data_IF_242694572521
#
_entry.id   IF_242694572521
#
_cell.length_a   1.000
_cell.length_b   1.000
_cell.length_c   1.000
_cell.angle_alpha   90.00
_cell.angle_beta   90.00
_cell.angle_gamma   90.00
#
_symmetry.space_group_name_H-M   'P 1'
#
loop_
_entity.id
_entity.type
_entity.pdbx_description
1 polymer ?
#
# COMPACT_ATOMS: atom_id res chain seq x y z
N UNK A 1 -20.38 -22.67 7.95
CA UNK A 1 -18.83 -21.59 8.13
C UNK A 1 -18.41 -21.81 9.32
N UNK A 2 -17.28 -22.88 9.80
CA UNK A 2 -16.17 -23.25 10.20
C UNK A 2 -15.78 -22.14 10.36
N UNK A 3 -15.54 -20.86 11.17
CA UNK A 3 -14.10 -20.22 11.63
C UNK A 3 -13.26 -21.25 12.16
N UNK A 4 -12.64 -21.44 11.46
CA UNK A 4 -10.96 -22.08 12.08
C UNK A 4 -10.10 -20.99 13.14
N UNK A 5 -9.96 -21.47 14.41
CA UNK A 5 -8.97 -20.66 15.30
C UNK A 5 -8.31 -20.32 15.17
N UNK A 6 -8.21 -18.84 14.57
CA UNK A 6 -5.97 -18.15 13.18
C UNK A 6 -5.90 -17.63 14.67
N UNK A 7 -5.30 -18.89 15.75
CA UNK A 7 -4.30 -18.23 15.94
C UNK A 7 -2.97 -17.17 15.87
N UNK A 8 -3.04 -15.97 15.68
CA UNK A 8 -2.60 -14.77 15.17
C UNK A 8 -1.32 -14.24 16.71
N UNK A 9 -0.15 -14.69 15.97
CA UNK A 9 1.30 -14.11 17.09
C UNK A 9 1.43 -12.89 16.50
N UNK A 10 2.27 -12.23 17.78
CA UNK A 10 3.06 -10.46 17.36
C UNK A 10 3.88 -10.97 16.15
N UNK A 11 4.72 -12.04 15.75
CA UNK A 11 6.00 -12.20 15.07
C UNK A 11 4.84 -12.18 13.48
N UNK A 12 3.48 -13.44 13.72
CA UNK A 12 2.96 -12.95 12.31
C UNK A 12 1.98 -11.69 11.62
N UNK A 13 1.75 -11.00 13.14
CA UNK A 13 1.70 -9.30 12.82
C UNK A 13 2.96 -9.17 11.99
N UNK A 14 3.85 -8.78 12.72
CA UNK A 14 5.29 -8.16 12.24
C UNK A 14 5.50 -8.77 10.47
N UNK A 15 5.30 -10.03 10.43
CA UNK A 15 5.78 -10.39 9.28
C UNK A 15 4.66 -9.72 7.95
N UNK A 16 3.18 -9.87 8.46
CA UNK A 16 1.98 -8.94 7.60
C UNK A 16 2.55 -7.84 7.30
N UNK A 17 2.61 -7.06 8.53
CA UNK A 17 3.30 -5.73 8.31
C UNK A 17 4.68 -5.66 7.58
N UNK A 18 5.79 -6.15 7.34
CA UNK A 18 6.76 -6.00 6.15
C UNK A 18 6.35 -6.52 5.04
N UNK A 19 5.74 -7.59 4.78
CA UNK A 19 5.13 -7.95 3.75
C UNK A 19 4.25 -6.71 3.00
N UNK A 20 3.39 -5.56 3.55
CA UNK A 20 2.33 -4.69 2.99
C UNK A 20 3.13 -3.36 2.84
N UNK A 21 4.21 -3.30 3.62
CA UNK A 21 5.17 -2.64 3.25
C UNK A 21 6.39 -2.48 1.56
N UNK A 22 6.54 -4.08 1.68
CA UNK A 22 7.19 -4.56 0.89
C UNK A 22 6.64 -4.42 -0.45
N UNK A 23 5.04 -4.18 -0.52
CA UNK A 23 4.25 -4.35 -1.60
C UNK A 23 3.90 -2.76 -2.10
N UNK A 24 3.73 -1.75 -1.15
CA UNK A 24 2.95 -0.82 -1.02
C UNK A 24 4.99 -0.28 -2.18
N UNK A 25 5.67 -0.15 -1.65
CA UNK A 25 7.11 -0.06 -1.98
C UNK A 25 6.89 -0.53 -3.57
N UNK A 26 7.14 -1.58 -4.23
CA UNK A 26 6.85 -2.40 -5.71
C UNK A 26 5.61 -1.80 -6.21
N UNK A 27 4.60 -1.06 -5.69
CA UNK A 27 3.62 -0.52 -6.55
C UNK A 27 3.70 1.17 -6.44
N UNK A 28 4.45 1.71 -5.56
CA UNK A 28 4.81 2.88 -5.61
C UNK A 28 6.09 3.10 -7.16
N UNK A 29 7.19 2.15 -7.08
CA UNK A 29 8.06 1.95 -8.02
C UNK A 29 7.56 1.58 -9.46
N UNK A 30 6.56 0.54 -9.64
CA UNK A 30 6.15 0.44 -10.37
C UNK A 30 4.92 1.85 -11.19
N UNK A 31 4.24 2.54 -10.43
CA UNK A 31 3.81 3.79 -10.54
C UNK A 31 5.07 4.86 -11.52
N UNK A 32 5.71 4.41 -11.07
CA UNK A 32 6.75 6.21 -11.40
C UNK A 32 7.46 5.45 -12.73
N UNK A 33 7.80 4.56 -12.70
CA UNK A 33 8.24 3.66 -14.29
C UNK A 33 7.41 3.37 -15.28
N UNK A 34 6.46 3.99 -15.10
CA UNK A 34 4.57 4.40 -16.35
C UNK A 34 5.52 5.37 -17.43
N UNK A 35 5.74 4.97 -18.47
CA UNK A 35 6.03 6.45 -19.00
C UNK A 35 4.97 6.83 -19.65
N UNK A 36 5.01 8.44 -19.25
CA UNK A 36 4.00 8.96 -19.95
C UNK A 36 3.66 9.25 -21.45
N UNK A 37 2.80 9.52 -22.26
CA UNK A 37 2.54 9.15 -23.45
C UNK A 37 2.24 10.68 -24.48
N UNK A 38 1.38 11.49 -23.39
CA UNK A 38 0.97 12.67 -23.59
C UNK A 38 1.94 14.23 -24.13
N UNK A 39 3.21 14.09 -23.96
CA UNK A 39 3.84 14.60 -24.93
C UNK A 39 4.54 14.13 -26.33
N UNK A 40 4.74 12.61 -26.55
CA UNK A 40 4.62 12.65 -27.53
C UNK A 40 3.72 12.27 -28.61
N UNK A 41 2.33 12.20 -28.29
CA UNK A 41 1.08 12.27 -28.95
C UNK A 41 0.47 13.87 -29.27
N UNK A 42 1.24 15.13 -28.49
CA UNK A 42 1.36 16.03 -29.02
C UNK A 42 1.62 16.40 -30.26
N UNK A 43 3.27 15.32 -29.75
CA UNK A 43 4.28 16.34 -30.93
C UNK A 43 3.65 15.42 -32.23
N UNK A 44 3.93 14.25 -32.35
CA UNK A 44 2.95 13.42 -33.65
C UNK A 44 1.45 14.47 -34.36
N UNK A 45 0.87 14.84 -33.49
CA UNK A 45 -0.48 14.86 -33.93
C UNK A 45 -1.33 16.34 -33.20
N UNK A 46 -0.07 17.06 -33.11
CA UNK A 46 -0.50 18.48 -32.86
C UNK A 46 -1.78 18.58 -32.32
N UNK A 47 -2.54 20.13 -32.72
CA UNK A 47 -3.49 20.29 -31.44
C UNK A 47 -4.92 19.24 -32.24
N UNK A 48 -5.00 18.99 -32.69
CA UNK A 48 -6.15 17.84 -33.04
C UNK A 48 -6.24 16.93 -31.88
N UNK A 49 -4.87 16.45 -31.75
CA UNK A 49 -5.16 15.31 -30.30
C UNK A 49 -5.17 16.03 -28.55
N UNK A 50 -5.53 17.10 -28.70
CA UNK A 50 -5.19 17.97 -27.87
C UNK A 50 -6.41 17.07 -26.71
N UNK A 51 -7.82 16.84 -27.26
CA UNK A 51 -8.56 15.55 -26.13
C UNK A 51 -8.21 14.59 -25.85
N UNK A 52 -7.30 13.70 -26.52
CA UNK A 52 -6.70 12.92 -26.76
C UNK A 52 -5.60 13.00 -25.03
N UNK A 53 -4.81 14.63 -25.67
CA UNK A 53 -3.61 14.22 -24.57
C UNK A 53 -4.13 14.86 -22.98
N UNK A 54 -5.38 15.49 -23.30
CA UNK A 54 -6.24 15.85 -21.86
C UNK A 54 -6.20 14.64 -21.20
N UNK A 55 -7.10 13.67 -21.95
CA UNK A 55 -7.11 12.29 -21.28
C UNK A 55 -6.10 11.78 -21.03
N UNK A 56 -4.95 11.42 -21.84
CA UNK A 56 -3.70 10.98 -20.69
C UNK A 56 -3.16 11.49 -19.70
N UNK A 57 -3.48 12.91 -20.31
CA UNK A 57 -2.83 13.48 -18.37
C UNK A 57 -4.18 13.15 -17.40
N UNK A 58 -5.45 13.10 -17.02
CA UNK A 58 -6.05 12.64 -16.58
C UNK A 58 -5.95 11.68 -15.80
N UNK A 59 -5.55 10.36 -16.71
CA UNK A 59 -5.67 8.76 -16.76
C UNK A 59 -3.72 9.15 -15.64
N UNK A 60 -3.31 9.62 -16.14
CA UNK A 60 -1.74 9.81 -15.63
C UNK A 60 -1.95 10.71 -13.77
N UNK A 61 -2.69 11.41 -13.97
CA UNK A 61 -3.19 11.98 -12.59
C UNK A 61 -3.76 10.99 -11.66
N UNK A 62 -4.60 10.37 -12.22
CA UNK A 62 -5.50 9.61 -11.58
C UNK A 62 -4.59 8.18 -11.37
N UNK A 63 -3.48 7.67 -11.85
CA UNK A 63 -2.95 6.77 -11.20
C UNK A 63 -1.81 7.39 -9.92
N UNK A 64 -1.25 8.33 -10.13
CA UNK A 64 -0.56 9.21 -9.34
C UNK A 64 -1.15 9.05 -8.09
N UNK A 65 -2.27 9.54 -8.21
CA UNK A 65 -3.10 9.75 -6.71
C UNK A 65 -3.93 7.95 -6.57
N UNK A 66 -4.03 7.18 -7.04
CA UNK A 66 -4.12 6.03 -6.90
C UNK A 66 -2.60 5.33 -5.64
N UNK A 67 -1.47 5.35 -6.50
CA UNK A 67 -0.45 4.72 -6.09
C UNK A 67 0.21 5.66 -4.27
N UNK A 68 -0.27 7.06 -4.43
CA UNK A 68 -0.25 7.35 -3.18
C UNK A 68 -1.42 7.20 -2.34
N UNK A 69 -2.11 7.05 -2.66
CA UNK A 69 -3.59 6.34 -1.78
C UNK A 69 -3.25 4.61 -1.07
N UNK A 70 -2.53 4.16 -2.24
CA UNK A 70 -2.15 2.92 -1.70
C UNK A 70 -1.36 3.01 -0.82
N UNK A 71 -0.06 3.53 -1.07
CA UNK A 71 1.19 3.74 0.24
C UNK A 71 0.69 4.21 1.44
N UNK A 72 -0.43 4.92 0.92
CA UNK A 72 -0.81 5.62 3.17
C UNK A 72 -1.55 4.78 3.52
N UNK A 73 -2.36 3.61 2.55
CA UNK A 73 -3.10 2.55 3.13
C UNK A 73 -2.28 1.88 3.76
N UNK A 74 -1.20 1.21 3.00
CA UNK A 74 -0.40 0.31 3.31
C UNK A 74 0.30 0.71 4.74
N UNK A 75 1.10 1.72 4.83
CA UNK A 75 1.40 2.35 5.73
C UNK A 75 0.72 2.47 6.83
N UNK A 76 -0.56 2.48 6.94
CA UNK A 76 -1.73 3.45 8.16
C UNK A 76 -1.53 1.61 8.61
N UNK A 77 -1.94 0.68 7.91
CA UNK A 77 -2.06 -0.87 8.18
C UNK A 77 -1.04 -1.42 8.55
N UNK A 78 0.55 -1.17 8.61
CA UNK A 78 1.55 -1.39 8.97
C UNK A 78 1.55 -0.95 10.35
N UNK A 79 1.46 0.43 10.85
CA UNK A 79 1.32 0.92 12.23
C UNK A 79 0.28 0.21 12.59
N UNK A 80 -0.65 0.02 12.56
CA UNK A 80 -1.73 -0.91 13.43
C UNK A 80 -1.27 -2.20 12.91
N UNK A 81 -0.61 -2.96 12.10
CA UNK A 81 -0.55 -4.79 12.55
C UNK A 81 0.85 -4.68 13.42
N UNK A 82 1.80 -3.24 13.55
CA UNK A 82 2.82 -3.25 14.77
C UNK A 82 2.46 -2.52 16.17
N UNK A 83 1.29 -2.24 16.04
CA UNK A 83 0.55 -1.56 17.58
C UNK A 83 -0.09 -2.75 18.34
N UNK A 84 -0.68 -3.80 16.51
CA UNK A 84 -1.31 -4.53 17.55
C UNK A 84 -0.22 -5.92 18.36
N UNK A 85 0.57 -6.03 17.37
CA UNK A 85 1.78 -6.82 17.95
C UNK A 85 2.33 -6.46 19.37
N UNK A 86 2.43 -5.47 19.40
CA UNK A 86 3.01 -4.68 20.58
C UNK A 86 1.93 -5.00 21.69
N UNK A 87 0.79 -4.84 21.42
CA UNK A 87 0.00 -5.09 22.64
C UNK A 87 -0.56 -6.46 23.11
N UNK A 88 -0.16 -7.51 22.13
CA UNK A 88 -0.40 -8.74 22.33
C UNK A 88 1.18 -8.83 23.67
N UNK A 89 2.49 -8.77 22.98
CA UNK A 89 3.48 -8.88 23.74
C UNK A 89 3.58 -8.17 25.47
N UNK A 90 2.96 -7.00 25.05
CA UNK A 90 2.36 -6.44 26.50
C UNK A 90 1.29 -7.17 27.72
N UNK A 91 0.28 -8.03 26.89
CA UNK A 91 -0.31 -8.77 27.71
C UNK A 91 0.18 -10.34 27.86
N UNK A 92 0.70 -11.39 27.15
CA UNK A 92 1.09 -12.07 27.34
C UNK A 92 2.00 -11.64 28.57
N UNK A 93 2.99 -10.78 28.54
CA UNK A 93 3.88 -10.19 29.61
C UNK A 93 3.21 -9.81 30.84
N UNK A 94 2.33 -9.41 31.19
CA UNK A 94 1.16 -9.08 31.99
C UNK A 94 0.65 -10.25 32.75
N UNK A 95 0.40 -10.97 31.78
CA UNK A 95 -0.24 -12.16 32.11
C UNK A 95 0.51 -13.52 32.79
N UNK A 96 1.93 -13.53 32.25
CA UNK A 96 2.79 -14.53 32.68
C UNK A 96 3.42 -13.45 34.76
N UNK A 97 3.34 -12.95 34.48
CA UNK A 97 3.46 -11.95 35.57
C UNK A 97 2.40 -12.17 36.69
N UNK A 98 1.52 -12.56 36.32
CA UNK A 98 0.32 -12.80 37.30
C UNK A 98 0.47 -14.19 37.54
N UNK A 99 1.21 -14.67 36.38
CA UNK A 99 0.75 -16.38 37.04
C UNK A 99 2.24 -16.83 37.87
N UNK A 100 3.16 -16.14 38.40
CA UNK A 100 4.46 -16.23 39.19
C UNK A 100 3.84 -15.77 40.47
#
# INVERSE_FOLDING_TARGET
MSHGHLAVTPTHLRDLAAVQHRVATEVVAAGCHVLDGDVPVLASHGPIASATVAALRAVQQARADAVADINAQAGSLRDHLVGAAQRYEATDHASSRRLQ
#
